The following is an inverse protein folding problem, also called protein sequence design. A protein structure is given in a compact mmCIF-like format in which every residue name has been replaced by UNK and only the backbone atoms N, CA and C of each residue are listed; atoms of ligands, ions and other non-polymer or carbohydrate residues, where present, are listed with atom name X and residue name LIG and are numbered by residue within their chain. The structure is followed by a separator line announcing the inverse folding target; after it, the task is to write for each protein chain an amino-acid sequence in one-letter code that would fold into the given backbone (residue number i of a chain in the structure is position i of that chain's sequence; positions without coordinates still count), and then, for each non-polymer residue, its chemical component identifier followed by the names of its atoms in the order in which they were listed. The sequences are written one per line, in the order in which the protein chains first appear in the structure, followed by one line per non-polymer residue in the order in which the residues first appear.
data_IF_177066645670
#
_entry.id   IF_177066645670
#
_cell.length_a   1.000
_cell.length_b   1.000
_cell.length_c   1.000
_cell.angle_alpha   90.00
_cell.angle_beta   90.00
_cell.angle_gamma   90.00
#
_symmetry.space_group_name_H-M   'P 1'
#
loop_
_entity.id
_entity.type
_entity.pdbx_description
1 polymer ?
#
# COMPACT_ATOMS: atom_id res chain seq x y z
N UNK A 1 -0.86 8.09 -7.26
CA UNK A 1 -0.39 6.58 -7.37
C UNK A 1 1.24 6.92 -7.00
N UNK A 2 1.43 5.58 -6.42
CA UNK A 2 3.06 6.47 -5.97
C UNK A 2 3.02 4.28 -6.40
N UNK A 3 4.18 4.38 -7.14
CA UNK A 3 4.86 2.92 -7.36
C UNK A 3 6.26 2.77 -6.89
N UNK A 4 6.12 1.76 -6.20
CA UNK A 4 7.69 1.63 -5.31
C UNK A 4 8.29 2.54 -4.51
N UNK A 5 7.22 3.38 -3.56
CA UNK A 5 7.74 4.67 -3.55
C UNK A 5 8.83 4.83 -1.63
N UNK A 6 8.69 3.18 -1.34
CA UNK A 6 9.74 3.12 0.12
C UNK A 6 10.94 2.71 -0.82
N UNK A 7 11.30 2.00 -2.12
CA UNK A 7 12.41 1.39 -2.97
C UNK A 7 14.00 2.08 -2.19
N UNK A 8 13.70 3.50 -2.29
CA UNK A 8 14.93 4.34 -1.71
C UNK A 8 15.29 5.06 -0.28
N UNK A 9 14.37 4.37 0.19
CA UNK A 9 13.60 5.24 1.75
C UNK A 9 14.30 4.21 2.71
N UNK A 10 15.28 4.81 4.06
CA UNK A 10 15.05 4.07 4.89
C UNK A 10 13.87 4.20 5.87
N UNK A 11 13.95 3.09 6.94
CA UNK A 11 12.50 2.48 7.39
C UNK A 11 12.07 3.65 7.98
N UNK A 12 12.54 4.44 8.64
CA UNK A 12 11.73 6.09 8.96
C UNK A 12 11.62 6.88 8.25
N UNK A 13 12.28 7.30 6.92
CA UNK A 13 11.47 7.50 5.86
C UNK A 13 10.30 6.99 5.21
N UNK A 14 9.96 5.74 5.17
CA UNK A 14 9.05 4.83 4.75
C UNK A 14 7.88 5.33 5.95
N UNK A 15 8.19 5.21 7.50
CA UNK A 15 7.08 5.53 8.44
C UNK A 15 6.72 7.12 8.26
N UNK A 16 7.49 7.79 7.82
CA UNK A 16 6.91 9.54 7.98
C UNK A 16 6.34 9.57 6.36
N UNK A 17 6.55 8.41 5.59
CA UNK A 17 5.72 9.21 3.82
C UNK A 17 4.10 8.26 4.56
N UNK A 18 4.44 6.55 5.63
CA UNK A 18 2.85 6.44 5.63
C UNK A 18 1.98 7.21 6.66
N UNK A 19 2.83 8.20 7.70
CA UNK A 19 1.72 8.94 8.34
C UNK A 19 1.34 10.31 7.23
N UNK A 20 1.39 10.77 6.35
CA UNK A 20 1.61 11.32 5.04
C UNK A 20 0.15 11.25 4.30
N UNK A 21 0.74 9.74 4.11
CA UNK A 21 -0.62 8.69 3.00
C UNK A 21 -1.70 8.64 4.30
N UNK A 22 -1.51 8.39 5.20
CA UNK A 22 -2.88 8.37 5.86
C UNK A 22 -3.56 9.63 6.12
N UNK A 23 -2.85 10.76 6.67
CA UNK A 23 -3.48 11.99 6.27
C UNK A 23 -4.14 12.32 5.37
N UNK A 24 -4.21 12.54 4.26
CA UNK A 24 -4.63 12.99 3.11
C UNK A 24 -5.70 11.64 2.90
N UNK A 25 -5.50 10.38 3.20
CA UNK A 25 -6.75 9.12 2.99
C UNK A 25 -7.54 10.24 3.75
N UNK A 26 -7.73 10.56 5.25
CA UNK A 26 -8.48 11.11 6.02
C UNK A 26 -9.06 12.25 5.59
N UNK A 27 -8.32 13.34 4.72
CA UNK A 27 -8.90 14.16 4.01
C UNK A 27 -9.98 13.69 2.95
N UNK A 28 -9.98 12.48 2.34
CA UNK A 28 -10.60 12.05 1.20
C UNK A 28 -10.37 11.51 0.05
N UNK A 29 -8.84 11.35 0.19
CA UNK A 29 -7.91 11.42 -1.16
C UNK A 29 -8.22 10.05 -1.49
N UNK A 30 -8.33 9.16 -2.40
CA UNK A 30 -8.19 7.72 -3.09
C UNK A 30 -6.73 7.79 -3.31
N UNK A 31 -5.92 6.55 -2.65
CA UNK A 31 -3.79 6.54 -3.05
C UNK A 31 -4.71 5.26 -3.36
N UNK A 32 -3.55 4.87 -4.80
CA UNK A 32 -2.78 3.74 -5.13
C UNK A 32 -1.65 3.95 -4.60
N UNK A 33 -0.98 3.00 -3.76
CA UNK A 33 0.13 2.18 -3.39
C UNK A 33 0.18 1.04 -4.17
N UNK A 34 1.84 0.62 -4.41
CA UNK A 34 2.25 -0.36 -5.19
C UNK A 34 3.42 -0.54 -4.47
N UNK A 35 3.71 -1.81 -4.27
CA UNK A 35 4.82 -2.55 -3.53
C UNK A 35 4.91 -4.24 -3.50
N UNK A 36 5.83 -4.61 -3.38
CA UNK A 36 6.12 -6.14 -3.53
C UNK A 36 6.32 -6.18 -1.88
N UNK A 37 6.36 -5.18 -1.30
CA UNK A 37 6.75 -5.64 -0.02
C UNK A 37 5.44 -5.75 0.77
N UNK A 38 5.32 -7.15 1.26
CA UNK A 38 3.73 -7.14 1.94
C UNK A 38 3.76 -6.86 3.09
N UNK A 39 4.64 -6.52 4.16
CA UNK A 39 4.61 -5.92 5.48
C UNK A 39 4.13 -3.95 5.35
N UNK A 40 4.48 -3.75 3.91
CA UNK A 40 3.81 -2.43 3.98
C UNK A 40 2.63 -2.16 3.24
N UNK A 41 2.28 -2.96 2.45
CA UNK A 41 1.00 -3.05 1.67
C UNK A 41 -0.19 -3.49 2.85
N UNK A 42 0.25 -4.50 3.75
CA UNK A 42 -0.52 -4.64 5.02
C UNK A 42 -0.93 -3.71 5.81
N UNK A 43 0.24 -2.65 6.09
CA UNK A 43 0.39 -1.74 6.94
C UNK A 43 -0.62 -0.46 6.82
N UNK A 44 -0.70 -0.20 5.54
CA UNK A 44 -1.08 0.81 4.49
C UNK A 44 -2.95 1.09 4.01
N UNK A 45 -2.44 -0.41 3.45
CA UNK A 45 -4.15 -0.40 2.50
C UNK A 45 -5.35 -1.00 3.16
N UNK A 46 -6.44 -0.46 2.53
CA UNK A 46 -7.31 -0.72 2.92
C UNK A 46 -8.29 -2.10 2.62
N UNK A 47 -7.67 -1.81 0.66
CA UNK A 47 -7.64 -3.08 -0.04
C UNK A 47 -6.80 -3.25 -0.62
N UNK A 48 -6.59 -4.92 -0.85
CA UNK A 48 -5.63 -5.12 -1.91
C UNK A 48 -5.94 -6.16 -3.20
N UNK A 49 -5.13 -5.41 -4.53
CA UNK A 49 -5.36 -6.23 -5.49
C UNK A 49 -4.35 -7.14 -5.76
N UNK A 50 -3.96 -8.15 -6.58
CA UNK A 50 -3.28 -8.77 -6.72
C UNK A 50 -3.02 -9.07 -7.91
N UNK A 51 -2.04 -8.71 -8.76
CA UNK A 51 -1.93 -8.80 -10.49
C UNK A 51 -1.12 -10.03 -10.50
N UNK A 52 -0.98 -11.07 -11.69
CA UNK A 52 -0.52 -11.61 -11.89
C UNK A 52 -0.38 -11.73 -13.69
N UNK A 53 0.45 -11.72 -14.52
CA UNK A 53 0.94 -12.25 -15.88
C UNK A 53 -0.12 -10.68 -16.73
N UNK A 54 -0.51 -9.73 -15.95
CA UNK A 54 -1.21 -8.20 -16.81
C UNK A 54 -2.99 -8.86 -16.27
N UNK A 55 -2.72 -10.09 -15.16
CA UNK A 55 -4.63 -10.02 -14.74
C UNK A 55 -5.08 -9.47 -13.44
N UNK A 56 -5.51 -9.20 -12.94
CA UNK A 56 -6.08 -8.93 -11.83
C UNK A 56 -6.40 -10.25 -11.64
N UNK A 57 -6.02 -10.93 -10.52
CA UNK A 57 -6.22 -12.69 -10.08
C UNK A 57 -6.87 -12.56 -8.80
N UNK A 58 -7.14 -11.63 -8.21
CA UNK A 58 -7.52 -11.33 -6.57
C UNK A 58 -8.02 -10.11 -6.17
N UNK A 59 -8.44 -9.68 -5.23
CA UNK A 59 -9.21 -8.57 -4.64
C UNK A 59 -9.86 -8.86 -3.30
N UNK A 60 -9.31 -8.41 -2.62
CA UNK A 60 -9.76 -8.14 -1.23
C UNK A 60 -9.93 -7.43 -0.29
N UNK A 61 -11.01 -6.68 1.01
CA UNK A 61 -9.99 -6.26 1.80
C UNK A 61 -9.13 -6.53 2.41
N UNK A 62 -8.34 -5.47 2.96
CA UNK A 62 -6.69 -5.72 3.77
C UNK A 62 -7.10 -6.00 4.73
N UNK A 63 -8.19 -6.05 5.85
CA UNK A 63 -8.74 -6.71 6.85
C UNK A 63 -8.81 -8.62 6.46
N UNK A 64 -7.88 -9.26 7.37
CA UNK A 64 -8.41 -10.48 7.07
C UNK A 64 -7.60 -11.17 6.23
N UNK A 65 -6.52 -10.33 5.53
CA UNK A 65 -5.20 -11.09 5.13
C UNK A 65 -4.45 -12.31 5.95
N UNK A 66 -4.23 -13.00 6.01
CA UNK A 66 -3.43 -13.57 6.89
C UNK A 66 -1.95 -13.63 5.64
N UNK A 67 -0.51 -13.79 6.76
CA UNK A 67 0.49 -13.72 5.72
C UNK A 67 0.94 -15.41 5.63
#
# INVERSE_FOLDING_TARGET
ILDEPTAVLTPQESERLFVTLRAMVAEGLSIIFISHKLPEVMAVSNRVAVLRAGRMIDQRPAAGLDR
#
